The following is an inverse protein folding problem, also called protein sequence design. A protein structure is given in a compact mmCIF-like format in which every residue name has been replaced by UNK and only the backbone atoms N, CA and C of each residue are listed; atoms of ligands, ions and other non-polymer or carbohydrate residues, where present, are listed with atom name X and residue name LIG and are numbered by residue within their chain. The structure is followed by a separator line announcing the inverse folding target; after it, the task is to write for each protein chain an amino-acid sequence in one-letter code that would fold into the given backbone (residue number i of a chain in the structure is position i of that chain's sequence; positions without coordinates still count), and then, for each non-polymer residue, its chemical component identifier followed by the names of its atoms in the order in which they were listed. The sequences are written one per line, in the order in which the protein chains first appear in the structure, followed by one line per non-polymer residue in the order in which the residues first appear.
data_IF_760497466472
#
_entry.id   IF_760497466472
#
_cell.length_a   1.000
_cell.length_b   1.000
_cell.length_c   1.000
_cell.angle_alpha   90.00
_cell.angle_beta   90.00
_cell.angle_gamma   90.00
#
_symmetry.space_group_name_H-M   'P 1'
#
loop_
_entity.id
_entity.type
_entity.pdbx_description
1 polymer ?
#
# COMPACT_ATOMS: atom_id res chain seq x y z
N UNK A 1 -14.73 -6.62 -5.67
CA UNK A 1 -14.99 -6.60 -3.99
C UNK A 1 -15.36 -5.45 -3.58
N UNK A 2 -14.36 -4.59 -3.91
CA UNK A 2 -14.52 -2.99 -3.05
C UNK A 2 -15.81 -2.48 -3.87
N UNK A 3 -16.67 -2.89 -5.22
CA UNK A 3 -17.53 -2.43 -6.13
C UNK A 3 -18.83 -2.86 -5.37
N UNK A 4 -18.65 -4.46 -5.05
CA UNK A 4 -20.07 -4.87 -4.15
C UNK A 4 -20.42 -4.33 -3.22
N UNK A 5 -19.33 -3.76 -1.87
CA UNK A 5 -19.08 -3.56 -0.58
C UNK A 5 -19.59 -1.84 -0.70
N UNK A 6 -19.44 -1.57 -1.40
CA UNK A 6 -19.54 0.05 -1.50
C UNK A 6 -20.49 0.95 -0.89
N UNK A 7 -21.66 0.73 -0.46
CA UNK A 7 -22.67 1.26 0.35
C UNK A 7 -22.73 0.05 1.34
N UNK A 8 -22.88 -1.10 1.77
CA UNK A 8 -22.41 -1.71 2.97
C UNK A 8 -21.71 -2.60 2.98
N UNK A 9 -20.66 -2.54 3.78
CA UNK A 9 -20.31 -4.09 4.36
C UNK A 9 -18.39 -3.12 4.50
N UNK A 10 -17.45 -4.55 4.73
CA UNK A 10 -16.07 -4.21 5.04
C UNK A 10 -15.15 -4.77 4.19
N UNK A 11 -14.16 -4.39 3.84
CA UNK A 11 -13.11 -5.40 2.84
C UNK A 11 -11.95 -5.28 4.06
N UNK A 12 -11.62 -6.85 4.17
CA UNK A 12 -10.46 -7.02 4.94
C UNK A 12 -9.21 -7.52 3.97
N UNK A 13 -8.31 -6.51 4.10
CA UNK A 13 -7.05 -7.32 3.27
C UNK A 13 -6.14 -7.59 4.25
N UNK A 14 -4.68 -8.25 4.51
CA UNK A 14 -3.75 -8.63 5.17
C UNK A 14 -2.93 -9.24 4.26
N UNK A 15 -1.58 -9.25 4.78
CA UNK A 15 -0.12 -9.31 4.39
C UNK A 15 0.37 -9.97 5.00
N UNK A 16 0.73 -10.61 4.86
CA UNK A 16 1.67 -11.45 5.67
C UNK A 16 2.60 -12.28 5.12
N UNK A 17 4.13 -12.34 5.63
CA UNK A 17 5.51 -12.65 5.57
C UNK A 17 4.96 -14.62 5.84
N UNK A 18 5.11 -15.27 4.53
CA UNK A 18 4.65 -16.76 4.30
C UNK A 18 5.63 -17.30 3.56
N UNK A 19 6.04 -18.43 3.57
CA UNK A 19 6.65 -19.76 3.05
C UNK A 19 5.40 -20.50 1.69
N UNK A 20 4.28 -20.12 1.96
CA UNK A 20 2.90 -20.77 1.45
C UNK A 20 2.93 -22.59 1.96
N UNK A 21 4.30 -22.99 2.79
CA UNK A 21 4.24 -24.16 3.19
C UNK A 21 3.50 -24.52 4.84
N UNK A 22 2.66 -25.55 4.88
CA UNK A 22 2.49 -25.97 5.90
C UNK A 22 3.67 -26.17 6.94
N UNK A 23 3.11 -26.22 8.68
CA UNK A 23 4.08 -26.06 9.46
C UNK A 23 4.86 -28.00 9.60
N UNK A 24 3.98 -28.68 8.85
CA UNK A 24 5.02 -30.26 9.14
C UNK A 24 6.12 -30.21 7.92
N UNK A 25 5.79 -29.58 6.81
CA UNK A 25 6.44 -29.47 5.67
C UNK A 25 7.84 -28.29 6.04
N UNK A 26 7.38 -27.79 6.46
CA UNK A 26 8.24 -26.39 7.02
C UNK A 26 9.61 -27.23 7.90
N UNK A 27 8.65 -27.89 8.73
CA UNK A 27 9.85 -28.57 10.03
C UNK A 27 11.03 -29.99 8.99
N UNK A 28 9.85 -30.89 8.68
CA UNK A 28 11.18 -31.47 7.40
C UNK A 28 12.09 -31.13 6.52
N UNK A 29 11.42 -29.20 5.58
CA UNK A 29 12.60 -29.07 5.06
C UNK A 29 13.84 -28.54 6.51
N UNK A 30 13.47 -28.10 6.68
CA UNK A 30 14.45 -27.34 8.15
C UNK A 30 15.64 -28.51 8.19
N UNK A 31 14.69 -29.86 9.18
CA UNK A 31 15.37 -31.05 9.29
C UNK A 31 16.05 -31.46 8.15
N UNK A 32 16.11 -31.47 6.55
CA UNK A 32 16.53 -31.52 5.89
C UNK A 32 17.64 -30.82 5.07
N UNK A 33 17.78 -29.28 6.05
CA UNK A 33 18.93 -28.01 5.74
C UNK A 33 18.45 -27.30 4.34
N UNK A 34 16.89 -27.50 3.94
CA UNK A 34 16.58 -27.01 2.23
C UNK A 34 16.64 -25.55 3.03
N UNK A 35 16.64 -24.84 2.02
CA UNK A 35 16.56 -23.22 2.04
C UNK A 35 15.03 -23.03 1.83
N UNK A 36 14.27 -22.43 2.79
CA UNK A 36 12.91 -22.03 2.94
C UNK A 36 12.32 -20.66 2.45
N UNK A 37 11.99 -20.25 1.20
CA UNK A 37 11.63 -19.17 0.31
C UNK A 37 10.66 -18.51 0.83
N UNK A 38 10.51 -17.49 1.67
CA UNK A 38 9.38 -16.50 1.97
C UNK A 38 9.33 -15.92 1.04
N UNK A 39 7.51 -15.22 1.05
CA UNK A 39 6.74 -14.30 0.11
C UNK A 39 6.48 -13.86 0.99
N UNK A 40 5.46 -12.72 0.18
CA UNK A 40 4.37 -12.37 0.83
C UNK A 40 3.11 -12.59 0.51
N UNK A 41 2.54 -12.94 1.29
CA UNK A 41 1.10 -13.66 1.35
C UNK A 41 -0.25 -12.57 1.56
N UNK A 42 -0.68 -11.98 0.35
CA UNK A 42 -2.18 -11.06 0.60
C UNK A 42 -3.13 -12.08 0.20
N UNK A 43 -4.15 -11.66 1.52
CA UNK A 43 -5.70 -12.17 1.07
C UNK A 43 -6.41 -11.07 1.03
N UNK A 44 -7.29 -11.04 0.68
CA UNK A 44 -8.47 -9.97 0.61
C UNK A 44 -9.74 -10.67 1.05
N UNK A 45 -10.26 -10.44 1.61
CA UNK A 45 -12.00 -11.04 1.91
C UNK A 45 -13.30 -9.76 2.27
N UNK A 46 -13.93 -10.26 2.19
CA UNK A 46 -15.87 -9.19 2.07
C UNK A 46 -16.39 -10.09 3.11
N UNK A 47 -15.99 -11.20 3.78
CA UNK A 47 -16.72 -11.64 4.79
C UNK A 47 -17.74 -13.10 3.94
N UNK A 48 -17.77 -13.09 2.81
CA UNK A 48 -18.27 -14.07 1.75
C UNK A 48 -17.15 -14.75 0.79
N UNK A 49 -16.86 -14.09 -0.01
CA UNK A 49 -15.41 -14.04 -0.95
C UNK A 49 -14.14 -13.74 -0.15
N UNK A 50 -12.91 -14.56 -0.54
CA UNK A 50 -11.84 -14.60 -0.26
C UNK A 50 -11.21 -14.84 -1.34
N UNK A 51 -9.99 -14.13 -1.62
CA UNK A 51 -9.07 -14.57 -2.55
C UNK A 51 -7.86 -14.01 -1.69
N UNK A 52 -6.69 -14.91 -2.48
CA UNK A 52 -5.20 -14.46 -2.04
C UNK A 52 -4.42 -15.12 -2.82
N UNK A 53 -3.44 -14.45 -2.87
CA UNK A 53 -1.94 -14.66 -3.67
C UNK A 53 -0.62 -14.59 -2.85
N UNK A 54 0.33 -15.39 -3.76
CA UNK A 54 1.58 -15.26 -2.90
C UNK A 54 2.70 -14.29 -4.29
N UNK A 55 2.89 -12.84 -3.52
CA UNK A 55 4.02 -12.44 -4.40
C UNK A 55 5.43 -12.16 -3.42
N UNK A 56 6.34 -12.21 -4.48
CA UNK A 56 7.68 -12.46 -4.62
C UNK A 56 8.16 -11.49 -4.70
N UNK A 57 10.17 -11.58 -4.39
CA UNK A 57 10.71 -10.57 -4.58
C UNK A 57 10.58 -9.54 -6.14
N UNK A 58 10.24 -10.39 -6.99
CA UNK A 58 10.58 -9.69 -8.77
C UNK A 58 9.49 -9.26 -8.68
N UNK A 59 8.52 -9.85 -8.15
CA UNK A 59 7.08 -9.51 -8.56
C UNK A 59 6.40 -8.14 -7.68
N UNK A 60 7.36 -8.09 -6.58
CA UNK A 60 6.52 -6.73 -5.59
C UNK A 60 6.53 -5.58 -6.10
N UNK A 61 7.27 -4.69 -7.03
CA UNK A 61 7.33 -3.86 -7.43
C UNK A 61 6.13 -3.12 -8.23
N UNK A 62 5.67 -4.33 -9.19
CA UNK A 62 4.67 -4.59 -9.99
C UNK A 62 3.38 -4.26 -9.06
N UNK A 63 3.42 -5.50 -8.34
CA UNK A 63 1.98 -5.39 -7.62
C UNK A 63 1.66 -4.29 -6.52
N UNK A 64 2.50 -3.51 -6.28
CA UNK A 64 2.38 -2.58 -5.25
C UNK A 64 2.55 -1.47 -6.10
N UNK A 65 2.75 -1.09 -7.29
CA UNK A 65 2.28 -0.19 -8.00
C UNK A 65 0.69 -0.04 -8.88
N UNK A 66 0.28 -1.58 -9.05
CA UNK A 66 -0.81 -2.09 -9.10
C UNK A 66 -1.90 -1.92 -7.91
N UNK A 67 -1.50 -2.49 -6.69
CA UNK A 67 -1.94 -2.53 -5.78
C UNK A 67 -2.57 -1.02 -5.03
N UNK A 68 -1.56 0.03 -5.55
CA UNK A 68 -1.47 1.59 -4.61
C UNK A 68 -2.82 2.22 -5.73
N UNK A 69 -2.42 1.64 -6.99
CA UNK A 69 -3.35 2.22 -7.94
C UNK A 69 -5.26 2.24 -7.62
N UNK A 70 -5.48 0.50 -7.16
CA UNK A 70 -6.94 0.12 -6.90
C UNK A 70 -7.32 0.94 -5.98
N UNK A 71 -6.34 1.02 -4.43
CA UNK A 71 -6.96 1.80 -3.56
C UNK A 71 -7.29 3.33 -3.60
N UNK A 72 -6.39 3.58 -4.46
CA UNK A 72 -6.56 5.11 -4.56
C UNK A 72 -7.68 5.14 -5.25
N UNK A 73 -8.47 4.54 -6.08
CA UNK A 73 -9.33 4.82 -6.89
C UNK A 73 -10.74 4.09 -6.53
N UNK A 74 -10.74 3.09 -5.36
CA UNK A 74 -11.70 2.68 -4.82
C UNK A 74 -12.00 3.55 -3.17
N UNK A 75 -10.98 3.77 -2.46
CA UNK A 75 -11.50 4.04 -1.01
C UNK A 75 -11.68 5.48 -1.74
N UNK A 76 -12.38 6.31 -2.16
CA UNK A 76 -12.69 7.84 -1.91
C UNK A 76 -14.15 8.29 -1.03
N UNK A 77 -14.50 7.56 -0.54
CA UNK A 77 -15.26 7.64 0.60
C UNK A 77 -15.24 8.38 2.03
N UNK A 78 -13.92 8.54 2.20
CA UNK A 78 -13.15 9.55 3.28
C UNK A 78 -13.47 11.13 3.75
N UNK A 79 -13.73 11.09 4.67
CA UNK A 79 -14.21 12.70 4.54
C UNK A 79 -12.75 13.56 4.40
N UNK A 80 -12.67 14.57 3.53
CA UNK A 80 -11.50 14.85 2.98
C UNK A 80 -10.75 15.91 4.56
N UNK A 81 -9.29 15.37 4.16
CA UNK A 81 -8.35 16.28 5.07
C UNK A 81 -8.53 17.58 5.27
N UNK A 82 -9.03 18.21 5.93
CA UNK A 82 -8.82 19.62 6.25
C UNK A 82 -7.59 20.21 5.75
N UNK A 83 -7.41 20.80 4.63
CA UNK A 83 -5.92 21.75 4.91
C UNK A 83 -5.68 22.55 5.99
N UNK A 84 -4.83 22.43 6.90
CA UNK A 84 -4.52 23.70 7.59
C UNK A 84 -3.38 24.15 6.87
N UNK A 85 -3.71 25.57 6.21
CA UNK A 85 -2.90 26.07 5.63
C UNK A 85 -1.84 26.50 6.14
N UNK A 86 -0.89 25.97 6.12
CA UNK A 86 0.52 26.56 6.61
C UNK A 86 0.72 27.62 5.18
N UNK A 87 0.84 28.87 5.55
CA UNK A 87 1.28 29.95 5.41
C UNK A 87 2.21 29.79 4.21
N UNK A 88 1.94 30.00 2.83
CA UNK A 88 3.54 30.13 2.00
C UNK A 88 4.12 31.26 2.74
N UNK A 89 5.33 30.62 3.20
CA UNK A 89 6.53 31.53 2.95
C UNK A 89 7.63 31.14 1.94
N UNK A 90 7.09 31.50 0.90
CA UNK A 90 7.72 31.56 -0.65
C UNK A 90 7.63 32.74 -1.21
N UNK A 91 9.17 33.90 -0.59
CA UNK A 91 9.61 34.49 -1.40
C UNK A 91 9.11 35.11 -2.59
N UNK A 92 8.96 36.41 -2.48
CA UNK A 92 8.24 37.34 -3.56
C UNK A 92 10.20 38.21 -3.82
N UNK A 93 10.29 37.54 -4.63
CA UNK A 93 11.65 38.13 -5.24
C UNK A 93 11.43 38.74 -6.69
N UNK A 94 11.36 40.16 -6.52
CA UNK A 94 11.52 40.77 -8.25
C UNK A 94 11.54 42.48 -8.14
N UNK A 95 12.90 42.78 -7.82
CA UNK A 95 13.71 43.99 -8.61
C UNK A 95 12.75 45.08 -9.18
N UNK A 96 13.71 46.09 -9.64
CA UNK A 96 15.09 46.86 -9.17
C UNK A 96 14.90 48.44 -8.96
N UNK A 97 16.01 49.11 -8.97
CA UNK A 97 17.06 50.66 -8.92
C UNK A 97 16.86 51.70 -7.42
N UNK A 98 17.98 51.94 -7.83
CA UNK A 98 18.70 53.13 -7.37
C UNK A 98 17.76 54.54 -6.88
N UNK A 99 17.86 55.29 -6.07
CA UNK A 99 18.00 56.39 -5.18
C UNK A 99 19.01 57.02 -4.48
N UNK A 100 20.38 57.98 -4.53
CA UNK A 100 21.08 58.59 -4.32
C UNK A 100 20.18 59.49 -3.28
N UNK A 101 21.31 60.28 -2.08
CA UNK A 101 21.03 61.70 -1.44
C UNK A 101 20.52 61.15 -0.13
N UNK A 102 21.52 61.98 1.11
CA UNK A 102 22.40 62.74 0.99
C UNK A 102 23.16 62.98 2.01
#
# INVERSE_FOLDING_TARGET
MFERTNDKGSVWVTMKYSSGKSKLIRNKMNTAGENVEYKCLIRASNGKKTISTMVGPKDHQRFQSSYATILKARMTALKKRERKEKKKAADSDKKPESKKHN
#
